data_IF_963529803819
#
_entry.id   IF_963529803819
#
_cell.length_a   1.000
_cell.length_b   1.000
_cell.length_c   1.000
_cell.angle_alpha   90.00
_cell.angle_beta   90.00
_cell.angle_gamma   90.00
#
_symmetry.space_group_name_H-M   'P 1'
#
loop_
_entity.id
_entity.type
_entity.pdbx_description
1 polymer ?
#
# COMPACT_ATOMS: atom_id res chain seq x y z
N UNK A 1 17.77 11.88 16.56
CA UNK A 1 17.54 10.09 17.06
C UNK A 1 19.39 9.62 17.17
N UNK A 2 19.55 8.37 17.02
CA UNK A 2 20.95 8.28 16.61
C UNK A 2 21.05 7.87 14.97
N UNK A 3 22.14 7.60 14.70
CA UNK A 3 22.85 7.89 13.38
C UNK A 3 21.57 6.46 12.64
N UNK A 4 21.49 5.43 12.61
CA UNK A 4 20.38 4.23 12.88
C UNK A 4 19.01 4.98 12.61
N UNK A 5 18.60 5.40 13.76
CA UNK A 5 17.11 6.15 13.68
C UNK A 5 16.82 7.32 12.41
N UNK A 6 17.87 7.95 11.95
CA UNK A 6 17.96 8.91 10.78
C UNK A 6 18.05 8.19 9.46
N UNK A 7 18.54 7.02 9.66
CA UNK A 7 18.84 5.86 8.17
C UNK A 7 17.35 5.34 7.76
N UNK A 8 16.43 5.21 9.31
CA UNK A 8 15.15 4.81 8.62
C UNK A 8 13.82 5.78 8.84
N UNK A 9 14.64 7.29 8.16
CA UNK A 9 13.51 8.21 8.15
C UNK A 9 12.70 8.22 6.60
N UNK A 10 11.16 8.15 6.47
CA UNK A 10 10.95 7.83 5.65
C UNK A 10 10.92 6.27 4.73
N UNK A 11 10.68 5.63 5.96
CA UNK A 11 10.99 3.82 4.98
C UNK A 11 9.26 3.85 5.48
N UNK A 12 9.20 3.92 7.27
CA UNK A 12 7.73 2.98 7.83
C UNK A 12 6.58 2.99 6.95
N UNK A 13 6.39 4.11 6.43
CA UNK A 13 4.82 4.63 5.68
C UNK A 13 4.89 3.43 4.48
N UNK A 14 5.76 3.12 3.76
CA UNK A 14 5.85 2.42 2.66
C UNK A 14 5.81 0.82 3.21
N UNK A 15 6.82 0.96 3.57
CA UNK A 15 6.97 -0.55 4.48
C UNK A 15 5.32 -1.25 5.15
N UNK A 16 4.47 -0.58 5.93
CA UNK A 16 3.47 -0.90 6.03
C UNK A 16 2.84 -0.55 4.83
N UNK A 17 2.59 -0.13 4.08
CA UNK A 17 1.80 -0.24 2.62
C UNK A 17 1.97 -1.59 1.65
N UNK A 18 3.48 -2.03 2.00
CA UNK A 18 3.47 -3.66 1.25
C UNK A 18 3.49 -4.22 2.27
N UNK A 19 3.31 -4.33 3.46
CA UNK A 19 2.55 -5.29 4.58
C UNK A 19 1.10 -5.19 4.15
N UNK A 20 0.17 -4.43 4.34
CA UNK A 20 -1.05 -4.55 3.65
C UNK A 20 -1.58 -5.34 2.59
N UNK A 21 -0.45 -4.88 1.51
CA UNK A 21 -0.41 -5.34 0.29
C UNK A 21 -0.61 -6.69 -0.06
N UNK A 22 0.36 -7.03 0.45
CA UNK A 22 0.87 -8.91 0.96
C UNK A 22 -0.65 -9.23 1.51
N UNK A 23 -1.07 -8.51 2.82
CA UNK A 23 -2.55 -8.85 3.39
C UNK A 23 -3.61 -9.35 2.66
N UNK A 24 -3.76 -8.19 1.53
CA UNK A 24 -4.57 -7.89 0.78
C UNK A 24 -4.75 -9.54 -0.46
N UNK A 25 -3.20 -9.46 -1.00
CA UNK A 25 -2.71 -10.66 -1.81
C UNK A 25 -3.38 -12.30 -1.34
N UNK A 26 -2.88 -12.35 -0.03
CA UNK A 26 -3.22 -13.44 0.77
C UNK A 26 -4.92 -13.30 1.03
N UNK A 27 -5.16 -12.54 1.56
CA UNK A 27 -6.71 -12.33 1.65
C UNK A 27 -7.91 -12.52 0.62
N UNK A 28 -7.54 -12.88 -0.71
CA UNK A 28 -8.28 -12.53 -2.10
C UNK A 28 -7.59 -13.99 -2.66
N UNK A 29 -6.66 -14.22 -2.55
CA UNK A 29 -6.09 -15.70 -3.01
C UNK A 29 -6.36 -16.94 -1.99
N UNK A 30 -6.31 -16.95 -0.48
CA UNK A 30 -6.51 -17.92 0.38
C UNK A 30 -7.81 -18.18 1.31
N UNK A 31 -8.46 -17.03 1.14
CA UNK A 31 -9.94 -16.96 2.29
C UNK A 31 -10.67 -18.32 1.15
N UNK A 32 -11.40 -19.22 1.34
CA UNK A 32 -12.55 -20.13 0.70
C UNK A 32 -13.89 -19.19 0.84
N UNK A 33 -14.29 -18.32 1.43
CA UNK A 33 -15.48 -17.66 1.92
C UNK A 33 -15.24 -16.26 0.78
N UNK A 34 -14.45 -15.85 0.75
CA UNK A 34 -14.05 -15.19 -1.02
C UNK A 34 -14.22 -15.65 -2.06
N UNK A 35 -13.86 -16.91 -2.48
CA UNK A 35 -13.55 -17.53 -3.43
C UNK A 35 -15.44 -17.51 -3.81
N UNK A 36 -16.34 -18.05 -2.59
CA UNK A 36 -17.91 -18.80 -2.68
C UNK A 36 -18.48 -17.17 -3.59
N UNK A 37 -17.97 -16.11 -2.56
CA UNK A 37 -18.55 -14.73 -3.27
C UNK A 37 -18.05 -14.17 -4.64
N UNK A 38 -16.87 -14.51 -5.16
CA UNK A 38 -16.99 -14.19 -6.34
C UNK A 38 -16.79 -14.82 -7.27
N UNK A 39 -17.45 -16.42 -7.38
CA UNK A 39 -18.80 -17.43 -7.55
C UNK A 39 -19.66 -16.63 -7.99
N UNK A 40 -20.22 -15.69 -6.88
CA UNK A 40 -21.60 -15.16 -7.04
C UNK A 40 -21.03 -13.59 -7.75
N UNK A 41 -20.26 -13.57 -7.87
CA UNK A 41 -19.84 -11.88 -9.20
C UNK A 41 -19.69 -10.63 -8.25
N UNK A 42 -18.95 -10.77 -6.72
CA UNK A 42 -18.53 -9.73 -5.90
C UNK A 42 -17.54 -9.38 -6.62
N UNK A 43 -17.23 -8.29 -6.04
CA UNK A 43 -15.95 -7.38 -6.63
C UNK A 43 -14.96 -7.52 -5.71
N UNK A 44 -13.53 -7.35 -6.06
CA UNK A 44 -12.36 -7.57 -4.91
C UNK A 44 -12.42 -6.28 -4.69
N UNK A 45 -11.92 -5.86 -3.17
CA UNK A 45 -11.30 -4.89 -2.48
C UNK A 45 -9.92 -4.23 -2.60
N UNK A 46 -9.98 -2.96 -3.79
CA UNK A 46 -8.91 -2.61 -3.95
C UNK A 46 -8.23 -1.59 -2.92
N UNK A 47 -6.90 -1.79 -2.35
CA UNK A 47 -6.26 -1.20 -1.50
C UNK A 47 -6.20 0.18 -2.43
N UNK A 48 -6.11 1.39 -1.08
CA UNK A 48 -6.36 2.76 -1.35
C UNK A 48 -5.34 3.96 -0.80
N UNK A 49 -4.10 4.15 -1.28
CA UNK A 49 -3.51 4.58 -0.60
C UNK A 49 -3.84 6.09 -0.31
N UNK A 50 -4.15 6.78 0.39
CA UNK A 50 -4.23 8.11 0.52
C UNK A 50 -3.44 8.74 1.39
N UNK A 51 -2.98 10.07 1.14
CA UNK A 51 -2.34 11.28 2.02
C UNK A 51 -1.25 10.83 1.17
N UNK A 52 -1.14 10.99 -0.17
CA UNK A 52 0.46 9.77 -0.95
C UNK A 52 1.17 11.63 -1.63
N UNK A 53 0.72 13.01 -0.83
CA UNK A 53 1.69 14.10 -1.38
C UNK A 53 2.83 13.45 -0.51
N UNK A 54 4.05 13.70 -0.67
CA UNK A 54 5.09 13.99 0.25
C UNK A 54 4.71 15.11 1.21
N UNK A 55 5.31 15.17 1.96
CA UNK A 55 5.41 15.81 2.78
C UNK A 55 6.97 16.79 3.84
N UNK A 56 8.34 16.21 3.43
CA UNK A 56 9.56 16.35 3.70
C UNK A 56 9.97 16.77 2.10
N UNK A 57 10.69 17.68 2.09
CA UNK A 57 11.30 18.41 1.05
C UNK A 57 12.65 17.60 0.75
N UNK A 58 13.12 17.01 1.62
CA UNK A 58 14.37 16.30 1.50
C UNK A 58 13.60 15.08 0.32
N UNK A 59 12.51 14.83 0.47
CA UNK A 59 12.03 13.49 -0.45
C UNK A 59 11.61 13.89 -1.88
N UNK A 60 11.43 12.87 -2.76
CA UNK A 60 11.12 13.07 -4.00
C UNK A 60 9.16 13.19 -4.14
N UNK A 61 9.13 14.52 -4.57
CA UNK A 61 6.96 14.76 -4.52
C UNK A 61 6.29 13.22 -5.20
N UNK A 62 6.94 12.58 -5.73
CA UNK A 62 6.47 11.69 -6.53
C UNK A 62 6.66 10.32 -5.28
N UNK A 63 7.70 10.25 -4.87
CA UNK A 63 8.08 9.22 -3.57
C UNK A 63 6.93 7.93 -3.56
N UNK A 64 5.58 8.29 -2.41
CA UNK A 64 4.73 7.16 -2.09
C UNK A 64 3.78 6.86 -3.61
N UNK A 65 3.81 7.96 -4.74
CA UNK A 65 3.44 6.92 -6.16
C UNK A 65 4.61 5.90 -6.60
N UNK A 66 5.62 6.10 -6.88
CA UNK A 66 6.29 5.54 -7.23
C UNK A 66 6.83 3.91 -6.47
N UNK A 67 6.80 4.46 -4.95
CA UNK A 67 7.07 3.24 -4.27
C UNK A 67 6.19 2.03 -3.91
N UNK A 68 4.60 2.51 -4.53
CA UNK A 68 3.31 2.31 -4.13
C UNK A 68 2.72 1.43 -5.32
N UNK A 69 2.98 1.94 -6.69
CA UNK A 69 2.44 0.99 -7.92
C UNK A 69 2.49 -0.24 -7.47
N UNK A 70 1.54 -1.02 -7.85
CA UNK A 70 1.08 -2.28 -7.34
C UNK A 70 -0.26 -2.35 -8.33
N UNK A 71 -0.34 -3.88 -8.96
CA UNK A 71 -1.63 -4.45 -9.64
C UNK A 71 -3.18 -4.46 -8.74
N UNK A 72 -4.22 -3.79 -9.14
CA UNK A 72 -5.53 -3.87 -8.20
C UNK A 72 -5.20 -2.60 -7.20
N UNK A 73 -4.32 -1.41 -6.99
CA UNK A 73 -4.64 -0.54 -6.13
C UNK A 73 -5.21 0.54 -6.74
N UNK A 74 -5.91 1.86 -5.73
CA UNK A 74 -6.06 2.88 -6.47
C UNK A 74 -4.66 3.88 -5.16
N UNK A 75 -4.50 5.03 -5.80
CA UNK A 75 -3.85 6.14 -5.70
C UNK A 75 -5.04 7.21 -5.20
N UNK A 76 -4.80 7.87 -3.92
CA UNK A 76 -5.66 8.93 -4.26
C UNK A 76 -4.55 9.96 -3.90
N UNK A 77 -4.77 10.80 -4.90
CA UNK A 77 -3.15 12.15 -4.90
C UNK A 77 -4.44 13.60 -4.69
N UNK A 78 -3.40 14.19 -3.71
CA UNK A 78 -3.99 15.63 -3.84
C UNK A 78 -4.44 16.44 -5.25
#
# INVERSE_FOLDING_TARGET
GSDEAKALEGKAAVANARLAYELFEKKFAEDPRWADLAAKGAKVQRPLWASTGTKNAAYSDCKYVDELVAKHIVNTMP
#
